data_IF_223767110758
#
_entry.id   IF_223767110758
#
_cell.length_a   1.000
_cell.length_b   1.000
_cell.length_c   1.000
_cell.angle_alpha   90.00
_cell.angle_beta   90.00
_cell.angle_gamma   90.00
#
_symmetry.space_group_name_H-M   'P 1'
#
loop_
_entity.id
_entity.type
_entity.pdbx_description
1 polymer ?
#
# COMPACT_ATOMS: atom_id res chain seq x y z
N UNK A 1 -2.07 12.58 -1.60
CA UNK A 1 -1.09 14.37 -1.90
C UNK A 1 -0.93 13.74 -3.54
N UNK A 2 -1.94 14.95 -4.07
CA UNK A 2 -1.84 13.60 -5.47
C UNK A 2 -0.48 14.46 -6.08
N UNK A 3 -0.05 13.63 -7.24
CA UNK A 3 0.86 13.89 -7.67
C UNK A 3 0.52 13.84 -9.53
N UNK A 4 0.91 14.46 -10.65
CA UNK A 4 0.91 14.26 -11.60
C UNK A 4 2.04 14.25 -12.42
N UNK A 5 2.52 12.93 -12.69
CA UNK A 5 3.86 12.49 -13.83
C UNK A 5 3.35 11.64 -14.73
N UNK A 6 3.85 12.41 -16.21
CA UNK A 6 3.26 11.97 -17.16
C UNK A 6 1.54 11.99 -17.91
N UNK A 7 1.20 12.63 -17.25
CA UNK A 7 -0.35 12.88 -17.37
C UNK A 7 -1.68 11.86 -17.02
N UNK A 8 -0.75 11.11 -16.36
CA UNK A 8 -1.72 10.12 -15.19
C UNK A 8 -1.74 10.59 -13.63
N UNK A 9 -3.34 10.72 -13.23
CA UNK A 9 -3.56 11.26 -11.63
C UNK A 9 -2.69 9.61 -10.92
N UNK A 10 -2.04 9.96 -10.31
CA UNK A 10 -0.94 9.35 -9.14
C UNK A 10 -2.12 9.84 -7.57
N UNK A 11 -2.31 9.05 -7.01
CA UNK A 11 -2.47 8.94 -5.82
C UNK A 11 -1.49 8.42 -4.82
N UNK A 12 -1.41 9.26 -3.32
CA UNK A 12 -0.67 8.43 -2.78
C UNK A 12 -1.25 8.63 -1.30
N UNK A 13 -1.48 7.87 -0.21
CA UNK A 13 -1.49 7.72 1.16
C UNK A 13 -0.98 7.15 1.74
N UNK A 14 -0.60 8.09 2.91
CA UNK A 14 0.33 7.35 3.96
C UNK A 14 -0.43 7.71 5.13
N UNK A 15 -0.57 6.84 5.98
CA UNK A 15 -1.69 6.73 7.37
C UNK A 15 -0.47 6.29 7.93
N UNK A 16 -0.57 7.00 9.66
CA UNK A 16 -0.16 7.04 10.71
C UNK A 16 -1.15 6.32 11.91
N UNK A 17 -0.68 5.16 12.44
CA UNK A 17 -1.65 4.64 13.42
C UNK A 17 -1.40 4.23 14.52
N UNK A 18 -2.35 4.85 15.70
CA UNK A 18 -1.99 5.12 17.13
C UNK A 18 -1.16 3.64 17.42
N UNK A 19 -1.32 2.55 16.93
CA UNK A 19 -1.14 1.69 17.98
C UNK A 19 -0.77 0.15 16.95
N UNK A 20 0.03 -0.79 16.86
CA UNK A 20 0.31 -1.39 15.54
C UNK A 20 -1.18 -2.91 15.59
N UNK A 21 -1.49 -2.84 16.56
CA UNK A 21 -3.38 -3.54 16.55
C UNK A 21 -4.33 -3.17 15.13
N UNK A 22 -4.47 -1.77 15.35
CA UNK A 22 -5.59 -0.77 14.64
C UNK A 22 -4.45 -1.01 13.35
N UNK A 23 -3.34 -0.90 13.38
CA UNK A 23 -2.55 -1.09 11.57
C UNK A 23 -2.84 -2.49 10.97
N UNK A 24 -2.67 -3.39 11.73
CA UNK A 24 -3.14 -4.57 11.43
C UNK A 24 -3.98 -5.34 10.94
N UNK A 25 -5.51 -4.67 12.08
CA UNK A 25 -6.58 -5.06 11.80
C UNK A 25 -7.17 -4.26 10.25
N UNK A 26 -6.68 -2.90 9.78
CA UNK A 26 -6.96 -1.90 8.73
C UNK A 26 -6.08 -2.70 7.76
N UNK A 27 -5.08 -3.39 8.07
CA UNK A 27 -4.01 -3.99 6.93
C UNK A 27 -5.29 -4.82 6.43
N UNK A 28 -5.61 -6.27 7.14
CA UNK A 28 -6.45 -7.22 6.87
C UNK A 28 -8.20 -6.91 6.42
N UNK A 29 -8.37 -5.74 6.61
CA UNK A 29 -9.48 -5.21 5.99
C UNK A 29 -9.31 -4.60 4.67
N UNK A 30 -8.19 -3.87 4.11
CA UNK A 30 -8.10 -3.11 3.05
C UNK A 30 -7.24 -4.40 2.17
N UNK A 31 -6.75 -5.26 2.44
CA UNK A 31 -6.15 -6.60 1.64
C UNK A 31 -7.68 -7.13 1.51
N UNK A 32 -8.60 -7.78 1.96
CA UNK A 32 -9.76 -8.28 1.80
C UNK A 32 -10.42 -7.45 0.95
N UNK A 33 -10.60 -6.07 0.70
CA UNK A 33 -11.84 -5.64 -0.05
C UNK A 33 -10.89 -5.79 -1.67
N UNK A 34 -9.88 -5.87 -1.74
CA UNK A 34 -9.18 -6.01 -3.01
C UNK A 34 -9.10 -7.46 -3.26
N UNK A 35 -8.62 -8.28 -2.52
CA UNK A 35 -8.36 -10.10 -2.89
C UNK A 35 -9.17 -10.57 -2.20
N UNK A 36 -9.51 -11.76 -2.93
CA UNK A 36 -10.11 -13.23 -2.34
C UNK A 36 -9.39 -13.32 -0.84
N UNK A 37 -9.36 -12.95 0.42
CA UNK A 37 -8.47 -12.71 1.52
C UNK A 37 -8.00 -13.19 1.94
N UNK A 38 -7.91 -14.31 1.22
CA UNK A 38 -6.64 -16.03 2.29
C UNK A 38 -5.30 -15.59 1.22
N UNK A 39 -5.55 -15.26 -0.18
CA UNK A 39 -4.05 -14.69 -1.04
C UNK A 39 -3.01 -14.07 -0.39
N UNK A 40 -3.46 -12.78 -0.11
CA UNK A 40 -2.63 -11.74 0.25
C UNK A 40 -1.97 -11.51 1.83
N UNK A 41 -2.97 -12.23 1.93
CA UNK A 41 -2.54 -12.21 4.01
C UNK A 41 -1.69 -13.19 4.09
N UNK A 42 -0.90 -14.14 3.51
CA UNK A 42 0.66 -14.58 3.17
C UNK A 42 1.64 -13.94 2.86
N UNK A 43 1.91 -12.79 2.17
CA UNK A 43 2.83 -12.07 2.10
C UNK A 43 3.04 -11.08 3.46
N UNK A 44 2.39 -10.95 4.43
CA UNK A 44 2.67 -10.38 5.81
C UNK A 44 3.33 -11.07 6.60
N UNK A 45 4.56 -10.66 7.52
CA UNK A 45 4.64 -10.85 8.19
C UNK A 45 4.33 -9.82 9.59
N UNK A 46 3.42 -10.45 10.29
CA UNK A 46 2.17 -9.48 11.54
C UNK A 46 3.13 -9.05 12.00
N UNK A 47 2.29 -7.79 12.37
CA UNK A 47 3.68 -6.50 13.06
C UNK A 47 4.84 -6.10 12.36
N UNK A 48 5.18 -6.90 11.56
CA UNK A 48 6.64 -6.07 10.68
C UNK A 48 6.20 -5.42 9.60
N UNK A 49 5.53 -6.40 8.93
CA UNK A 49 5.74 -5.83 7.08
C UNK A 49 4.69 -6.38 6.14
N UNK A 50 3.99 -5.90 5.77
CA UNK A 50 2.77 -6.46 4.52
C UNK A 50 3.16 -5.81 3.35
N UNK A 51 3.06 -6.20 2.35
CA UNK A 51 3.29 -6.13 1.24
C UNK A 51 2.10 -6.48 0.05
N UNK A 52 1.23 -5.61 -0.16
CA UNK A 52 0.06 -5.95 -1.66
C UNK A 52 0.24 -5.20 -2.98
N UNK A 53 0.37 -6.08 -4.23
CA UNK A 53 0.64 -5.27 -5.18
C UNK A 53 -0.47 -6.19 -6.03
N UNK A 54 -1.47 -5.53 -6.47
CA UNK A 54 -2.33 -5.59 -7.35
C UNK A 54 -2.94 -4.74 -8.80
N UNK A 55 -3.78 -5.55 -9.61
CA UNK A 55 -4.17 -4.60 -10.98
C UNK A 55 -5.70 -4.54 -10.34
N UNK A 56 -6.14 -3.16 -10.34
CA UNK A 56 -7.82 -3.07 -10.19
C UNK A 56 -8.60 -1.99 -10.98
N UNK A 57 -9.49 -2.05 -11.28
CA UNK A 57 -9.83 -1.38 -12.70
C UNK A 57 -8.93 -0.46 -13.83
N UNK A 58 -8.04 -1.07 -14.06
CA UNK A 58 -7.10 -0.72 -15.39
C UNK A 58 -5.94 0.16 -14.34
N UNK A 59 -6.42 -0.13 -13.11
CA UNK A 59 -4.88 0.79 -12.10
C UNK A 59 -4.21 -0.01 -11.30
N UNK A 60 -2.82 0.32 -10.92
CA UNK A 60 -1.87 -0.37 -10.51
C UNK A 60 -2.13 0.31 -8.92
N UNK A 61 -1.97 -0.89 -8.29
CA UNK A 61 -2.31 -0.63 -6.56
C UNK A 61 -0.78 -1.23 -6.29
N UNK A 62 -0.33 -0.80 -5.07
CA UNK A 62 0.83 -1.25 -4.29
C UNK A 62 0.40 -0.66 -2.86
N UNK A 63 0.20 -1.56 -1.77
CA UNK A 63 -0.13 -1.06 -0.52
C UNK A 63 0.88 -1.87 0.11
N UNK A 64 1.84 -1.26 1.61
CA UNK A 64 2.27 -1.80 2.38
C UNK A 64 2.49 -1.46 3.79
N UNK A 65 2.78 -1.59 4.77
CA UNK A 65 2.88 -1.37 5.68
C UNK A 65 4.09 -1.38 6.52
N UNK A 66 4.67 -0.46 7.88
CA UNK A 66 5.40 -0.49 8.97
C UNK A 66 5.38 -0.89 9.52
N UNK A 67 5.41 -1.79 10.45
CA UNK A 67 4.79 -1.76 11.95
C UNK A 67 5.81 -1.04 13.09
N UNK A 68 6.80 -1.18 12.27
CA UNK A 68 8.16 -0.24 13.44
C UNK A 68 7.39 1.22 13.93
N UNK A 69 7.26 1.69 13.18
CA UNK A 69 6.23 3.43 12.86
C UNK A 69 4.64 3.37 12.86
N UNK A 70 4.30 1.84 12.84
CA UNK A 70 2.76 1.91 12.57
C UNK A 70 2.33 2.49 11.68
N UNK A 71 3.35 2.77 10.16
CA UNK A 71 2.49 3.39 9.08
C UNK A 71 2.22 2.55 8.05
N UNK A 72 1.25 2.84 6.90
CA UNK A 72 0.48 2.39 6.39
C UNK A 72 0.66 3.24 4.83
N UNK A 73 0.99 2.55 3.66
CA UNK A 73 1.40 3.94 2.38
C UNK A 73 0.42 2.68 1.57
N UNK A 74 -0.26 3.48 0.64
CA UNK A 74 -0.93 2.77 -0.65
C UNK A 74 -0.72 4.18 -2.01
N UNK A 75 -0.22 3.25 -2.91
CA UNK A 75 -0.46 3.89 -4.40
C UNK A 75 -1.29 3.35 -4.88
N UNK A 76 -1.85 4.12 -6.24
CA UNK A 76 -2.52 3.89 -7.13
C UNK A 76 -2.25 4.79 -8.23
N UNK A 77 -2.39 4.44 -9.12
CA UNK A 77 -2.01 4.60 -10.50
C UNK A 77 -2.12 4.03 -11.98
N UNK A 78 -2.09 4.52 -13.08
CA UNK A 78 -1.97 4.05 -14.45
C UNK A 78 -0.52 2.81 -14.73
N UNK A 79 0.60 3.87 -14.20
CA UNK A 79 1.46 3.12 -15.20
C UNK A 79 2.62 2.06 -13.57
N UNK A 80 2.51 1.07 -13.55
CA UNK A 80 3.63 -0.04 -12.63
C UNK A 80 5.17 0.92 -12.44
N UNK A 81 5.52 1.20 -13.48
CA UNK A 81 7.23 1.71 -13.11
C UNK A 81 6.73 3.33 -12.58
N UNK A 82 6.09 3.85 -12.78
CA UNK A 82 5.99 5.06 -11.79
C UNK A 82 4.86 5.06 -10.33
N UNK A 83 4.38 4.05 -9.94
CA UNK A 83 4.23 2.99 -8.56
C UNK A 83 5.38 2.80 -8.21
N UNK A 84 6.41 1.68 -8.76
CA UNK A 84 7.79 1.34 -8.47
C UNK A 84 8.85 2.62 -7.92
N UNK A 85 8.79 3.18 -8.99
CA UNK A 85 9.29 4.75 -8.39
C UNK A 85 9.12 5.35 -6.86
N UNK A 86 8.15 5.43 -7.24
CA UNK A 86 7.08 6.57 -5.82
C UNK A 86 7.28 5.54 -4.78
N UNK A 87 7.39 4.26 -4.96
CA UNK A 87 7.56 3.06 -3.55
C UNK A 87 8.65 3.34 -3.10
N UNK A 88 9.94 3.33 -3.85
CA UNK A 88 11.05 3.36 -3.75
C UNK A 88 11.71 4.74 -2.66
N UNK A 89 10.79 5.80 -3.21
CA UNK A 89 10.89 7.11 -2.82
C UNK A 89 10.38 7.27 -1.61
N UNK A 90 9.59 6.86 -1.38
CA UNK A 90 8.61 6.58 0.12
C UNK A 90 9.40 5.90 1.23
N UNK A 91 10.26 4.45 0.53
CA UNK A 91 10.87 3.77 1.48
C UNK A 91 12.24 4.36 2.03
N UNK A 92 12.94 5.63 0.93
CA UNK A 92 14.03 6.17 1.66
C UNK A 92 13.49 6.78 3.10
N UNK A 93 12.65 7.03 3.14
CA UNK A 93 12.07 7.75 4.17
C UNK A 93 11.46 7.06 6.01
#
# INVERSE_FOLDING_TARGET
>A
MNFKKNGGLYEVHIVHFENPFALLNFWYTFVSDYSDGLAAAFSAIPFIYGEYNDEYMKMQISAWYRGVNNLFFVIYGPKRSVINDLKLQLNRW
#
